data_IF_741858464319
#
_entry.id   IF_741858464319
#
_cell.length_a   1.000
_cell.length_b   1.000
_cell.length_c   1.000
_cell.angle_alpha   90.00
_cell.angle_beta   90.00
_cell.angle_gamma   90.00
#
_symmetry.space_group_name_H-M   'P 1'
#
loop_
_entity.id
_entity.type
_entity.pdbx_description
1 polymer ?
#
# COMPACT_ATOMS: atom_id res chain seq x y z
N UNK A 1 -6.05 -6.04 17.88
CA UNK A 1 -6.16 -6.66 16.97
C UNK A 1 -5.43 -7.76 17.51
N UNK A 2 -6.25 -9.39 17.38
CA UNK A 2 -5.28 -10.52 17.63
C UNK A 2 -5.59 -11.29 16.08
N UNK A 3 -4.33 -12.01 15.67
CA UNK A 3 -4.43 -12.40 14.92
C UNK A 3 -4.07 -14.16 14.70
N UNK A 4 -5.54 -14.87 14.28
CA UNK A 4 -4.62 -16.37 13.93
C UNK A 4 -4.73 -17.02 12.98
N UNK A 5 -3.73 -17.81 12.99
CA UNK A 5 -3.43 -18.99 11.38
C UNK A 5 -3.64 -20.01 11.63
N UNK A 6 -5.51 -20.23 11.00
CA UNK A 6 -5.90 -21.98 10.60
C UNK A 6 -5.22 -23.01 9.21
N UNK A 7 -4.21 -23.24 8.97
CA UNK A 7 -3.67 -23.44 7.87
C UNK A 7 -3.47 -22.43 6.63
N UNK A 8 -4.18 -22.02 6.34
CA UNK A 8 -4.18 -21.61 5.06
C UNK A 8 -5.27 -19.86 5.14
N UNK A 9 -5.82 -20.20 6.07
CA UNK A 9 -7.12 -18.87 6.69
C UNK A 9 -6.00 -18.07 7.58
N UNK A 10 -6.09 -17.08 6.99
CA UNK A 10 -6.13 -15.93 8.28
C UNK A 10 -7.10 -15.35 8.95
N UNK A 11 -7.10 -15.18 10.19
CA UNK A 11 -8.61 -14.64 11.02
C UNK A 11 -8.02 -13.49 11.56
N UNK A 12 -8.87 -12.36 11.23
CA UNK A 12 -8.31 -11.47 12.59
C UNK A 12 -9.40 -10.85 13.34
N UNK A 13 -9.18 -11.06 14.56
CA UNK A 13 -10.26 -10.54 15.49
C UNK A 13 -9.95 -9.55 16.32
N UNK A 14 -11.22 -8.28 15.73
CA UNK A 14 -10.80 -7.03 16.90
C UNK A 14 -10.66 -6.87 18.27
N UNK A 15 -10.21 -6.44 18.80
CA UNK A 15 -10.07 -6.33 20.24
C UNK A 15 -10.87 -4.94 20.64
N UNK A 16 -11.26 -3.92 20.20
CA UNK A 16 -11.56 -2.76 20.64
C UNK A 16 -12.74 -2.16 19.75
N UNK A 17 -13.95 -1.37 19.30
CA UNK A 17 -14.34 -0.27 18.32
C UNK A 17 -13.93 0.04 17.44
N UNK A 18 -12.62 0.75 17.65
CA UNK A 18 -11.84 1.26 16.52
C UNK A 18 -11.85 0.08 15.67
N UNK A 19 -10.60 -0.57 15.60
CA UNK A 19 -10.34 -2.20 15.41
C UNK A 19 -11.43 -2.50 14.44
N UNK A 20 -12.64 -3.28 15.36
CA UNK A 20 -14.19 -3.20 14.42
C UNK A 20 -14.41 -2.37 13.36
N UNK A 21 -14.42 -0.84 13.16
CA UNK A 21 -14.47 -0.10 12.03
C UNK A 21 -14.16 0.07 11.32
N UNK A 22 -12.63 0.04 11.49
CA UNK A 22 -11.48 -0.34 10.39
C UNK A 22 -11.74 -1.92 9.74
N UNK A 23 -11.52 -2.56 10.20
CA UNK A 23 -12.06 -3.80 9.23
C UNK A 23 -13.10 -4.09 8.83
N UNK A 24 -14.46 -3.57 9.26
CA UNK A 24 -15.90 -3.20 8.44
C UNK A 24 -15.68 -2.32 7.33
N UNK A 25 -14.61 -1.25 7.02
CA UNK A 25 -14.16 -0.20 6.20
C UNK A 25 -13.06 -1.32 5.47
N UNK A 26 -12.46 -1.99 5.61
CA UNK A 26 -11.65 -3.22 4.67
C UNK A 26 -12.38 -4.22 4.16
N UNK A 27 -13.41 -4.39 4.74
CA UNK A 27 -14.44 -5.93 4.56
C UNK A 27 -15.22 -5.33 3.31
N UNK A 28 -15.49 -3.46 3.23
CA UNK A 28 -16.18 -3.27 2.24
C UNK A 28 -15.90 -2.91 1.04
N UNK A 29 -14.21 -2.78 1.40
CA UNK A 29 -13.36 -2.32 -0.04
C UNK A 29 -13.35 -3.98 -0.50
N UNK A 30 -12.43 -4.68 0.15
CA UNK A 30 -12.52 -6.01 -0.71
C UNK A 30 -13.34 -6.85 -1.66
N UNK A 31 -14.67 -6.98 -0.59
CA UNK A 31 -15.64 -7.52 -1.07
C UNK A 31 -16.59 -6.82 -2.05
N UNK A 32 -16.78 -6.39 -3.30
CA UNK A 32 -17.63 -5.64 -4.05
C UNK A 32 -18.82 -6.55 -4.29
N UNK A 33 -19.93 -6.92 -4.22
CA UNK A 33 -21.15 -7.89 -4.45
C UNK A 33 -22.04 -7.94 -5.64
N UNK A 34 -21.08 -6.88 -6.30
CA UNK A 34 -21.54 -7.30 -7.88
C UNK A 34 -20.35 -7.33 -8.80
N UNK A 35 -18.28 -7.72 -8.35
CA UNK A 35 -17.58 -7.99 -9.41
C UNK A 35 -16.91 -8.94 -8.54
N UNK A 36 -15.16 -8.71 -8.43
CA UNK A 36 -14.49 -10.04 -8.00
C UNK A 36 -14.16 -9.34 -6.74
N UNK A 37 -14.06 -10.07 -5.73
CA UNK A 37 -13.24 -10.10 -4.46
C UNK A 37 -11.81 -9.04 -4.78
N UNK A 38 -11.76 -8.46 -4.12
CA UNK A 38 -10.17 -7.65 -4.14
C UNK A 38 -8.94 -8.64 -3.27
N UNK A 39 -7.81 -8.62 -3.61
CA UNK A 39 -6.63 -9.71 -2.94
C UNK A 39 -5.56 -8.66 -2.08
N UNK A 40 -5.65 -9.41 -1.10
CA UNK A 40 -4.24 -8.15 -0.11
C UNK A 40 -3.12 -8.71 -0.81
N UNK A 41 -2.22 -7.81 -1.26
CA UNK A 41 -0.60 -8.13 -1.36
C UNK A 41 -0.12 -7.48 -0.34
N UNK A 42 1.30 -8.87 0.26
CA UNK A 42 1.93 -7.72 1.03
C UNK A 42 3.11 -7.11 0.51
N UNK A 43 2.87 -6.57 1.16
CA UNK A 43 4.44 -4.91 1.33
C UNK A 43 5.59 -5.12 2.06
N UNK A 44 6.62 -5.98 1.32
CA UNK A 44 7.99 -5.65 1.08
C UNK A 44 8.11 -7.06 2.67
N UNK A 45 9.09 -7.00 3.95
CA UNK A 45 9.34 -7.85 4.88
C UNK A 45 8.55 -7.08 6.15
N UNK A 46 8.15 -7.91 6.52
CA UNK A 46 7.93 -7.93 8.54
C UNK A 46 9.13 -7.98 9.46
N UNK A 47 9.66 -6.91 9.59
CA UNK A 47 10.90 -7.39 10.57
C UNK A 47 10.14 -6.43 11.73
N UNK A 48 9.96 -7.07 12.71
CA UNK A 48 9.69 -5.75 13.81
C UNK A 48 10.34 -5.24 14.59
N UNK A 49 11.47 -6.07 14.49
CA UNK A 49 12.97 -4.74 14.56
C UNK A 49 13.18 -3.57 14.44
N UNK A 50 13.03 -3.52 13.16
CA UNK A 50 13.05 -2.31 12.33
C UNK A 50 11.74 -1.71 12.67
N UNK A 51 10.47 -2.69 12.53
CA UNK A 51 9.16 -1.41 12.22
C UNK A 51 8.55 -2.45 12.10
N UNK A 52 7.40 -2.23 13.37
CA UNK A 52 6.51 -3.60 14.36
C UNK A 52 5.15 -3.00 13.16
N UNK A 53 5.16 -3.20 12.11
CA UNK A 53 3.76 -3.14 11.60
C UNK A 53 4.08 -4.36 9.81
N UNK A 54 2.80 -4.61 9.55
CA UNK A 54 2.54 -5.48 8.20
C UNK A 54 1.95 -4.88 7.64
N UNK A 55 1.98 -4.34 5.67
CA UNK A 55 1.48 -3.60 5.07
C UNK A 55 1.05 -4.78 3.97
N UNK A 56 -0.03 -4.42 3.35
CA UNK A 56 -0.84 -4.95 2.17
C UNK A 56 -0.88 -4.00 1.15
N UNK A 57 -0.90 -3.84 0.42
CA UNK A 57 -1.65 -3.22 -1.42
C UNK A 57 -2.99 -3.90 -0.97
N UNK A 58 -4.32 -3.50 -1.59
CA UNK A 58 -5.07 -3.90 -2.07
C UNK A 58 -5.43 -3.99 -3.21
N UNK A 59 -5.35 -5.22 -4.10
CA UNK A 59 -4.82 -5.42 -5.54
C UNK A 59 -6.17 -4.72 -5.95
N UNK A 60 -6.06 -3.70 -7.73
CA UNK A 60 -7.10 -3.04 -8.56
C UNK A 60 -7.66 -1.93 -7.60
N UNK A 61 -7.30 -1.61 -6.65
CA UNK A 61 -7.40 -0.78 -6.19
C UNK A 61 -6.30 0.63 -6.43
N UNK A 62 -6.80 1.59 -7.26
CA UNK A 62 -5.41 2.68 -7.71
C UNK A 62 -4.90 3.54 -5.86
N UNK A 63 -3.94 3.47 -5.82
CA UNK A 63 -3.15 4.28 -4.79
C UNK A 63 -3.61 5.97 -4.62
N UNK A 64 -3.97 6.83 -3.73
CA UNK A 64 -4.16 8.05 -4.07
C UNK A 64 -3.54 8.77 -5.14
N UNK A 65 -4.08 9.50 -5.87
CA UNK A 65 -3.59 10.13 -7.48
C UNK A 65 -2.28 10.61 -6.90
N UNK A 66 -1.15 10.27 -7.61
CA UNK A 66 0.12 10.83 -7.56
C UNK A 66 -0.18 12.44 -8.04
N UNK A 67 0.05 13.05 -7.30
CA UNK A 67 0.29 14.94 -7.56
C UNK A 67 2.12 15.35 -8.50
N UNK A 68 2.18 16.05 -9.26
CA UNK A 68 3.62 16.39 -9.53
C UNK A 68 4.09 17.34 -7.91
N UNK A 69 4.86 16.81 -8.07
CA UNK A 69 6.12 17.63 -6.77
C UNK A 69 7.02 18.61 -7.68
N UNK A 70 7.59 19.46 -6.80
CA UNK A 70 8.48 20.51 -7.41
C UNK A 70 10.11 19.44 -7.59
N UNK A 71 10.19 18.39 -7.61
CA UNK A 71 11.11 17.87 -7.49
C UNK A 71 10.96 17.54 -9.10
N UNK A 72 12.49 17.18 -9.66
CA UNK A 72 12.22 16.74 -11.12
C UNK A 72 13.44 15.62 -11.14
N UNK A 73 13.41 14.33 -12.15
CA UNK A 73 13.89 13.39 -12.08
C UNK A 73 15.29 14.04 -12.75
N UNK A 74 16.29 13.43 -12.22
CA UNK A 74 17.92 13.78 -12.49
C UNK A 74 18.41 13.17 -14.05
N UNK A 75 17.71 12.14 -14.14
CA UNK A 75 17.93 11.06 -15.20
C UNK A 75 16.76 10.35 -14.98
N UNK A 76 16.36 9.60 -16.44
CA UNK A 76 15.41 8.78 -16.56
C UNK A 76 15.72 6.89 -15.55
N UNK A 77 14.37 7.25 -14.58
CA UNK A 77 14.83 6.44 -13.50
C UNK A 77 13.35 5.89 -13.49
N UNK A 78 13.32 4.41 -13.14
CA UNK A 78 11.75 3.63 -12.00
C UNK A 78 11.65 4.45 -10.60
N UNK A 79 10.66 5.01 -10.22
CA UNK A 79 10.52 5.29 -9.07
C UNK A 79 9.33 4.77 -8.00
N UNK A 80 9.76 4.56 -7.06
CA UNK A 80 9.10 3.68 -5.94
C UNK A 80 8.54 4.59 -4.66
N UNK A 81 6.56 4.49 -4.82
CA UNK A 81 6.63 4.94 -3.28
C UNK A 81 6.74 3.92 -2.31
N UNK A 82 7.93 4.40 -1.36
CA UNK A 82 7.85 3.24 0.10
C UNK A 82 6.82 3.13 0.57
N UNK A 83 5.35 3.65 0.34
CA UNK A 83 4.11 3.54 1.44
C UNK A 83 3.49 2.44 0.65
N UNK A 84 2.88 2.97 -1.01
CA UNK A 84 2.23 1.54 -1.14
C UNK A 84 3.04 0.80 -1.97
N UNK A 85 4.36 0.73 -2.59
CA UNK A 85 5.06 0.28 -3.16
C UNK A 85 4.90 0.09 -4.68
N UNK A 86 3.99 1.05 -5.49
CA UNK A 86 3.65 1.72 -6.85
C UNK A 86 5.18 1.92 -7.17
N UNK A 87 5.54 1.51 -8.29
CA UNK A 87 6.34 2.20 -9.39
C UNK A 87 5.96 2.66 -10.77
N UNK A 88 6.76 3.92 -10.97
CA UNK A 88 6.51 4.76 -12.19
C UNK A 88 7.98 4.76 -12.69
N UNK A 89 8.06 4.78 -14.13
CA UNK A 89 9.23 5.50 -15.02
C UNK A 89 9.02 6.60 -14.72
N UNK A 90 9.91 7.58 -14.71
CA UNK A 90 9.89 9.40 -14.60
C UNK A 90 11.42 9.49 -15.39
N UNK A 91 11.07 9.93 -16.93
CA UNK A 91 12.28 11.01 -17.80
C UNK A 91 13.10 11.62 -17.19
N UNK A 92 14.05 12.31 -17.50
CA UNK A 92 15.30 12.93 -17.14
C UNK A 92 14.74 14.45 -17.44
N UNK A 93 14.55 15.35 -16.09
CA UNK A 93 13.40 16.59 -16.61
C UNK A 93 12.12 16.75 -15.90
N UNK A 94 10.97 15.30 -15.95
CA UNK A 94 9.95 15.47 -15.76
C UNK A 94 9.65 15.58 -13.87
N UNK A 95 8.73 16.09 -13.21
CA UNK A 95 8.48 16.30 -12.20
C UNK A 95 8.19 14.81 -11.58
N UNK A 96 8.86 14.27 -10.27
CA UNK A 96 9.03 13.47 -9.59
C UNK A 96 7.67 13.10 -9.29
N UNK A 97 6.81 12.02 -9.18
CA UNK A 97 5.22 12.22 -8.62
C UNK A 97 5.38 11.90 -6.53
N UNK A 98 4.27 12.67 -6.50
CA UNK A 98 4.40 12.52 -5.36
C UNK A 98 3.31 11.69 -4.96
N UNK A 99 3.58 9.95 -4.55
CA UNK A 99 2.80 9.23 -3.99
C UNK A 99 2.22 8.91 -2.36
N UNK A 100 1.07 9.09 -2.01
CA UNK A 100 0.56 8.50 -0.75
C UNK A 100 1.19 9.94 -0.07
N UNK A 101 1.36 11.06 -0.35
CA UNK A 101 1.54 11.85 0.43
C UNK A 101 3.26 12.45 0.16
N UNK A 102 3.71 11.74 -0.11
CA UNK A 102 5.39 11.48 -0.52
C UNK A 102 6.12 11.76 -1.54
N UNK A 103 7.07 12.63 -2.12
CA UNK A 103 7.53 12.29 -2.99
C UNK A 103 8.22 10.95 -3.32
N UNK A 104 8.19 10.23 -4.14
CA UNK A 104 8.26 8.98 -4.75
C UNK A 104 9.95 9.07 -4.61
N UNK A 105 11.06 7.95 -4.55
CA UNK A 105 12.64 7.47 -4.19
C UNK A 105 12.75 6.89 -5.84
N UNK A 106 13.63 7.14 -5.99
CA UNK A 106 14.51 6.28 -7.03
C UNK A 106 15.04 4.46 -6.76
N UNK A 107 14.52 3.96 -7.37
CA UNK A 107 14.95 2.66 -7.57
C UNK A 107 16.55 2.54 -8.21
N UNK A 108 17.49 2.51 -6.98
CA UNK A 108 19.01 2.57 -7.33
C UNK A 108 19.14 1.36 -8.11
#
# INVERSE_FOLDING_TARGET
>A
MKISIDRNVVELHPENNQETADLEILWRILIDCANETKKLTPIGEYVPTKKNMARFTIEGVAGGLAAPSERTADEDSTYICMTCNKYTNVNTGESVPVCCGVPMEPVA
#
